data_IF_882373214909
#
_entry.id   IF_882373214909
#
_cell.length_a   1.000
_cell.length_b   1.000
_cell.length_c   1.000
_cell.angle_alpha   90.00
_cell.angle_beta   90.00
_cell.angle_gamma   90.00
#
_symmetry.space_group_name_H-M   'P 1'
#
loop_
_entity.id
_entity.type
_entity.pdbx_description
1 polymer ?
#
# COMPACT_ATOMS: atom_id res chain seq x y z
N UNK A 1 15.22 29.21 17.00
CA UNK A 1 14.29 29.05 18.18
C UNK A 1 13.70 27.65 17.88
N UNK A 2 14.26 26.55 18.40
CA UNK A 2 13.45 25.03 18.04
C UNK A 2 11.79 25.02 18.93
N UNK A 3 11.19 25.50 17.98
CA UNK A 3 9.97 24.73 19.17
C UNK A 3 10.08 23.05 19.12
N UNK A 4 10.16 22.77 20.45
CA UNK A 4 9.78 21.63 20.79
C UNK A 4 8.89 21.00 19.74
N UNK A 5 9.09 19.35 19.34
CA UNK A 5 8.47 18.69 18.83
C UNK A 5 6.92 18.60 19.12
N UNK A 6 6.37 19.04 19.05
CA UNK A 6 4.53 19.27 19.25
C UNK A 6 4.17 18.10 18.33
N UNK A 7 4.00 17.47 18.54
CA UNK A 7 3.41 16.11 18.10
C UNK A 7 2.75 16.31 19.08
N UNK A 8 1.23 15.62 18.17
CA UNK A 8 -0.31 15.37 18.33
C UNK A 8 -0.62 13.91 18.92
N UNK A 9 -0.52 13.88 20.57
CA UNK A 9 -0.25 13.01 21.62
C UNK A 9 -1.59 11.80 20.74
N UNK A 10 -2.68 12.35 20.32
CA UNK A 10 -3.87 11.83 20.18
C UNK A 10 -3.42 10.86 18.71
N UNK A 11 -3.16 11.63 17.91
CA UNK A 11 -2.84 10.78 16.79
C UNK A 11 -1.67 9.50 16.92
N UNK A 12 -0.23 9.63 18.04
CA UNK A 12 0.57 9.15 18.27
C UNK A 12 0.50 7.80 18.82
N UNK A 13 -1.14 8.03 20.22
CA UNK A 13 -1.39 7.02 20.74
C UNK A 13 -2.38 6.45 19.77
N UNK A 14 -3.35 6.77 19.11
CA UNK A 14 -3.56 5.94 17.91
C UNK A 14 -2.92 5.28 16.90
N UNK A 15 -1.41 5.30 16.61
CA UNK A 15 -0.56 4.76 16.14
C UNK A 15 0.03 3.57 16.51
N UNK A 16 0.09 3.97 18.35
CA UNK A 16 0.96 2.61 19.16
C UNK A 16 0.17 1.83 19.37
N UNK A 17 -1.66 2.19 19.99
CA UNK A 17 -2.44 1.25 19.82
C UNK A 17 -2.79 0.46 18.81
N UNK A 18 -2.61 0.50 17.26
CA UNK A 18 -2.65 0.28 16.45
C UNK A 18 -1.42 -0.79 16.07
N UNK A 19 -0.12 -0.64 16.42
CA UNK A 19 0.73 -1.08 16.18
C UNK A 19 0.61 -2.47 17.39
N UNK A 20 0.33 -2.03 18.41
CA UNK A 20 0.55 -2.89 19.62
C UNK A 20 -1.13 -4.21 19.27
N UNK A 21 -2.04 -3.91 19.01
CA UNK A 21 -2.70 -4.91 17.83
C UNK A 21 -2.40 -5.64 17.06
N UNK A 22 -1.85 -4.79 16.27
CA UNK A 22 -1.25 -5.81 15.04
C UNK A 22 0.02 -6.75 15.07
N UNK A 23 0.79 -6.20 16.34
CA UNK A 23 1.97 -7.28 16.73
C UNK A 23 0.99 -8.44 17.83
N UNK A 24 -0.21 -8.83 18.60
CA UNK A 24 -1.07 -9.20 18.92
C UNK A 24 -1.10 -10.34 17.84
N UNK A 25 -1.84 -9.33 16.71
CA UNK A 25 -2.48 -10.44 15.70
C UNK A 25 -1.28 -11.37 14.90
N UNK A 26 -0.41 -10.52 14.63
CA UNK A 26 0.84 -11.24 14.13
C UNK A 26 1.53 -12.25 14.72
N UNK A 27 1.83 -12.26 16.25
CA UNK A 27 1.85 -13.21 16.90
C UNK A 27 0.66 -14.60 16.86
N UNK A 28 -0.64 -14.23 16.79
CA UNK A 28 -1.27 -15.15 17.37
C UNK A 28 -1.82 -15.84 15.95
N UNK A 29 -1.55 -15.35 14.94
CA UNK A 29 -2.02 -15.92 13.64
C UNK A 29 -0.64 -16.47 13.15
N UNK A 30 0.21 -16.19 13.26
CA UNK A 30 1.32 -16.81 12.38
C UNK A 30 1.93 -17.81 13.58
N UNK A 31 1.63 -18.06 14.92
CA UNK A 31 2.24 -18.90 15.23
C UNK A 31 2.33 -20.22 15.16
N UNK A 32 1.49 -20.68 15.27
CA UNK A 32 1.29 -22.16 14.14
C UNK A 32 2.28 -22.79 12.97
N UNK A 33 1.58 -21.42 11.98
CA UNK A 33 2.70 -21.75 11.27
C UNK A 33 3.97 -21.47 11.06
N UNK A 34 4.77 -20.57 11.87
CA UNK A 34 5.88 -20.88 12.18
C UNK A 34 6.94 -22.02 13.01
N UNK A 35 6.02 -22.74 13.48
CA UNK A 35 6.69 -23.64 14.60
C UNK A 35 6.64 -24.73 13.97
N UNK A 36 5.73 -24.94 12.97
CA UNK A 36 5.57 -26.04 11.52
C UNK A 36 6.89 -25.93 10.47
N UNK A 37 6.82 -25.05 10.56
CA UNK A 37 7.70 -24.30 8.88
C UNK A 37 9.32 -24.20 9.88
N UNK A 38 9.64 -23.62 10.36
CA UNK A 38 10.50 -22.81 11.37
C UNK A 38 11.20 -23.24 12.21
N UNK A 39 10.43 -24.20 13.14
CA UNK A 39 10.51 -24.95 14.88
C UNK A 39 10.41 -23.75 15.83
N UNK A 40 10.24 -22.24 14.98
CA UNK A 40 10.02 -21.41 16.38
C UNK A 40 8.93 -20.66 15.90
N UNK A 41 7.66 -20.76 16.45
CA UNK A 41 6.39 -20.07 16.77
C UNK A 41 6.69 -18.56 16.75
N UNK A 42 7.65 -18.04 17.73
CA UNK A 42 7.73 -16.68 17.46
C UNK A 42 8.65 -16.13 16.41
N UNK A 43 8.95 -16.54 14.82
CA UNK A 43 10.25 -16.12 14.34
C UNK A 43 9.20 -14.93 13.45
N UNK A 44 8.27 -14.64 13.18
CA UNK A 44 7.07 -13.72 12.34
C UNK A 44 7.17 -12.42 13.12
N UNK A 45 6.74 -12.56 14.74
CA UNK A 45 6.61 -11.72 15.85
C UNK A 45 8.28 -10.90 15.76
N UNK A 46 9.76 -11.69 16.06
CA UNK A 46 10.77 -11.40 16.15
C UNK A 46 10.72 -10.66 15.03
N UNK A 47 10.81 -10.82 13.95
CA UNK A 47 11.10 -10.00 12.77
C UNK A 47 9.87 -9.09 12.49
N UNK A 48 8.88 -9.10 13.01
CA UNK A 48 8.22 -7.42 13.00
C UNK A 48 8.19 -6.49 13.96
N UNK A 49 9.18 -6.92 14.92
CA UNK A 49 9.77 -6.50 16.34
C UNK A 49 10.93 -5.34 15.72
N UNK A 50 11.58 -6.05 15.13
CA UNK A 50 12.31 -5.39 14.76
C UNK A 50 12.20 -4.45 13.45
N UNK A 51 11.13 -4.84 12.52
CA UNK A 51 10.56 -4.16 11.44
C UNK A 51 10.18 -2.62 12.35
N UNK A 52 9.30 -2.86 12.93
CA UNK A 52 8.85 -1.98 14.27
C UNK A 52 10.01 -1.30 14.50
N UNK A 53 10.37 -1.43 15.38
CA UNK A 53 11.96 -0.59 15.56
C UNK A 53 13.05 -0.05 14.87
N UNK A 54 12.88 -0.79 13.76
CA UNK A 54 13.38 0.07 12.61
C UNK A 54 12.64 1.44 11.92
N UNK A 55 11.47 0.95 11.92
CA UNK A 55 10.42 2.06 11.53
C UNK A 55 10.26 3.16 12.66
N UNK A 56 10.21 2.80 14.10
CA UNK A 56 10.65 4.31 14.80
C UNK A 56 11.68 4.82 14.93
N UNK A 57 12.75 4.32 14.71
CA UNK A 57 14.00 5.33 14.42
C UNK A 57 14.20 6.09 13.05
N UNK A 58 13.45 5.28 11.87
CA UNK A 58 13.03 6.07 10.80
C UNK A 58 11.81 7.20 11.35
N UNK A 59 10.83 6.93 12.13
CA UNK A 59 9.93 7.98 12.53
C UNK A 59 10.57 9.08 13.01
N UNK A 60 11.40 8.91 14.04
CA UNK A 60 12.23 10.01 14.88
C UNK A 60 13.09 10.89 14.01
N UNK A 61 14.44 9.81 13.75
CA UNK A 61 15.06 10.71 11.98
C UNK A 61 14.43 11.83 11.07
N UNK A 62 13.17 11.47 10.59
CA UNK A 62 12.80 11.72 10.09
C UNK A 62 11.70 13.41 10.63
N UNK A 63 11.48 13.07 11.67
CA UNK A 63 10.53 14.13 12.59
C UNK A 63 11.90 15.40 12.72
N UNK A 64 13.07 15.05 13.00
CA UNK A 64 14.05 15.97 13.40
C UNK A 64 14.34 16.55 11.71
N UNK A 65 14.11 16.25 10.21
CA UNK A 65 14.40 17.25 9.25
C UNK A 65 13.42 18.52 9.04
N UNK A 66 13.67 19.62 9.36
CA UNK A 66 13.27 20.50 8.94
C UNK A 66 12.48 20.61 7.41
N UNK A 67 10.86 21.13 7.38
CA UNK A 67 9.73 20.90 6.74
C UNK A 67 10.09 21.35 5.21
N UNK A 68 11.63 22.80 5.46
CA UNK A 68 11.72 23.17 4.46
C UNK A 68 12.70 22.29 2.96
N UNK A 69 12.78 21.31 3.73
CA UNK A 69 13.85 20.40 3.31
C UNK A 69 13.11 19.47 2.40
N UNK A 70 12.52 19.11 2.82
CA UNK A 70 11.23 18.35 2.30
C UNK A 70 10.76 18.84 1.27
N UNK A 71 10.37 19.88 1.09
CA UNK A 71 10.20 21.31 0.49
C UNK A 71 10.71 21.12 -1.02
N UNK A 72 12.51 21.19 -0.50
CA UNK A 72 13.39 21.44 -1.19
C UNK A 72 13.89 20.33 -2.48
N UNK A 73 13.77 18.83 -1.48
CA UNK A 73 13.77 17.85 -2.15
C UNK A 73 12.73 17.08 -2.94
N UNK A 74 11.36 17.89 -2.76
CA UNK A 74 10.57 16.98 -3.82
C UNK A 74 10.45 16.18 -5.07
N UNK A 75 11.70 17.46 -5.90
CA UNK A 75 12.00 16.67 -7.23
C UNK A 75 12.98 16.06 -7.21
N UNK A 76 13.96 15.94 -6.65
CA UNK A 76 14.85 15.24 -6.17
C UNK A 76 14.42 13.66 -5.87
N UNK A 77 13.71 13.49 -4.78
CA UNK A 77 12.97 12.28 -4.14
C UNK A 77 12.31 11.86 -5.49
N UNK A 78 11.64 12.74 -6.44
CA UNK A 78 10.86 12.20 -7.42
C UNK A 78 11.71 11.28 -8.38
N UNK A 79 12.66 12.03 -8.72
CA UNK A 79 13.66 11.64 -9.65
C UNK A 79 14.24 10.08 -9.09
N UNK A 80 14.56 9.80 -7.80
CA UNK A 80 15.54 8.81 -7.43
C UNK A 80 14.13 7.96 -7.91
N UNK A 81 12.68 8.48 -7.08
CA UNK A 81 11.93 7.10 -6.99
C UNK A 81 11.61 6.67 -8.42
N UNK A 82 11.47 7.30 -9.42
CA UNK A 82 11.56 6.83 -10.65
C UNK A 82 13.20 6.39 -11.32
N UNK A 83 13.98 6.59 -10.92
CA UNK A 83 15.17 5.70 -11.57
C UNK A 83 14.83 4.47 -10.19
N UNK A 84 14.57 4.46 -9.05
CA UNK A 84 14.44 2.79 -8.52
C UNK A 84 13.05 1.91 -9.04
N UNK A 85 12.20 2.67 -9.53
CA UNK A 85 11.25 2.05 -10.15
C UNK A 85 11.52 1.32 -11.16
N UNK A 86 12.13 1.97 -12.17
CA UNK A 86 13.46 1.72 -13.62
C UNK A 86 14.26 0.12 -13.06
N UNK A 87 15.01 0.45 -11.94
CA UNK A 87 16.01 -0.61 -11.65
C UNK A 87 14.82 -2.09 -10.87
N UNK A 88 13.87 -1.91 -10.54
CA UNK A 88 13.28 -2.75 -10.26
C UNK A 88 12.91 -4.02 -11.77
N UNK A 89 12.28 -2.99 -12.85
CA UNK A 89 11.99 -3.71 -13.71
C UNK A 89 13.10 -4.48 -14.38
N UNK A 90 14.55 -4.38 -14.44
CA UNK A 90 15.79 -4.76 -14.17
C UNK A 90 15.85 -6.72 -14.04
N UNK A 91 15.77 -7.32 -14.92
CA UNK A 91 16.16 -8.88 -14.48
C UNK A 91 17.26 -8.97 -13.70
N UNK A 92 17.17 -9.55 -12.36
CA UNK A 92 18.58 -9.76 -11.64
C UNK A 92 18.61 -8.25 -10.60
N UNK A 93 17.75 -7.51 -10.71
CA UNK A 93 17.89 -6.45 -9.46
C UNK A 93 16.14 -6.94 -8.80
N UNK A 94 15.59 -6.43 -9.62
CA UNK A 94 14.17 -6.94 -8.90
C UNK A 94 13.99 -8.24 -8.68
N UNK A 95 13.29 -9.12 -7.51
CA UNK A 95 13.11 -10.17 -7.05
C UNK A 95 11.17 -10.63 -7.64
N UNK A 96 10.97 -11.17 -8.35
CA UNK A 96 9.60 -12.03 -8.43
C UNK A 96 9.49 -12.68 -7.66
N UNK A 97 8.07 -12.39 -7.28
CA UNK A 97 7.40 -13.51 -5.96
C UNK A 97 5.95 -12.86 -6.74
N UNK A 98 5.34 -14.13 -6.09
CA UNK A 98 3.76 -13.77 -6.71
C UNK A 98 3.66 -13.43 -8.19
N UNK A 99 4.36 -13.65 -9.28
CA UNK A 99 4.15 -13.14 -10.65
C UNK A 99 4.63 -11.85 -11.11
N UNK A 100 4.96 -11.11 -10.01
CA UNK A 100 5.43 -9.78 -9.78
C UNK A 100 6.56 -9.46 -9.36
N UNK A 101 7.30 -8.57 -10.14
CA UNK A 101 8.56 -7.61 -9.90
C UNK A 101 8.60 -7.19 -8.98
N UNK A 102 8.88 -6.48 -7.70
CA UNK A 102 8.13 -5.37 -6.93
C UNK A 102 9.15 -5.16 -5.76
N UNK A 103 9.99 -6.06 -5.56
CA UNK A 103 11.11 -6.20 -4.30
C UNK A 103 12.67 -5.93 -5.05
N UNK A 104 13.36 -5.13 -3.84
CA UNK A 104 14.74 -5.20 -3.97
C UNK A 104 15.14 -5.40 -2.95
N UNK A 105 15.73 -7.01 -2.99
CA UNK A 105 16.35 -7.84 -1.90
C UNK A 105 17.68 -7.26 -1.11
N UNK A 106 17.89 -6.68 -0.42
CA UNK A 106 19.04 -6.20 0.31
C UNK A 106 19.46 -7.51 1.33
N UNK A 107 20.63 -7.04 2.02
CA UNK A 107 21.16 -8.29 3.02
C UNK A 107 19.69 -8.01 4.10
N UNK A 108 19.55 -8.63 4.97
CA UNK A 108 18.53 -8.30 5.98
C UNK A 108 17.34 -7.50 5.39
N UNK A 109 17.11 -6.65 4.72
CA UNK A 109 15.47 -6.48 4.50
C UNK A 109 15.13 -5.94 3.25
N UNK A 110 13.93 -6.29 3.01
CA UNK A 110 13.27 -6.19 1.44
C UNK A 110 12.50 -4.40 1.48
N UNK A 111 12.96 -4.24 0.27
CA UNK A 111 12.83 -2.73 -0.31
C UNK A 111 11.75 -2.83 -1.31
N UNK A 112 10.95 -2.44 -1.05
CA UNK A 112 9.26 -1.52 -2.05
C UNK A 112 9.54 -0.23 -2.47
N UNK A 113 9.82 -0.29 -4.10
CA UNK A 113 10.19 0.82 -4.45
C UNK A 113 8.71 1.87 -4.48
N UNK A 114 7.52 0.46 -4.81
CA UNK A 114 6.36 1.76 -5.31
C UNK A 114 6.06 2.34 -3.58
N UNK A 115 6.49 1.89 -2.36
CA UNK A 115 6.13 2.88 -1.23
C UNK A 115 7.25 4.13 -1.09
N UNK A 116 8.17 4.50 -1.67
CA UNK A 116 9.02 5.26 -2.09
C UNK A 116 8.27 6.38 -2.92
N UNK A 117 7.51 5.75 -3.99
CA UNK A 117 6.86 6.34 -5.02
C UNK A 117 5.25 7.14 -4.53
N UNK A 118 4.98 6.24 -3.63
CA UNK A 118 4.02 7.31 -3.33
C UNK A 118 4.05 8.18 -2.45
N UNK A 119 5.02 8.47 -1.35
CA UNK A 119 5.90 9.96 -0.35
C UNK A 119 6.14 10.67 -1.81
N UNK A 120 6.97 9.96 -2.62
CA UNK A 120 7.63 10.85 -3.70
C UNK A 120 6.90 11.87 -4.80
N UNK A 121 5.48 10.95 -4.62
CA UNK A 121 4.32 12.25 -5.74
C UNK A 121 3.49 12.84 -4.85
N UNK A 122 3.65 12.66 -3.32
CA UNK A 122 2.79 13.37 -2.56
C UNK A 122 3.66 14.76 -2.19
N UNK A 123 4.83 14.45 -2.20
CA UNK A 123 5.78 15.69 -2.37
C UNK A 123 5.80 16.50 -3.08
N UNK A 124 6.04 15.93 -4.57
CA UNK A 124 5.69 16.54 -5.67
C UNK A 124 4.81 17.46 -6.11
N UNK A 125 3.07 16.30 -5.53
CA UNK A 125 2.17 17.70 -5.74
C UNK A 125 1.79 18.58 -4.78
N UNK A 126 1.98 18.31 -3.69
CA UNK A 126 1.78 19.20 -2.44
C UNK A 126 3.36 20.38 -3.13
N UNK A 127 4.21 20.34 -3.72
CA UNK A 127 5.07 21.83 -4.14
C UNK A 127 4.76 22.33 -5.19
N UNK A 128 4.39 21.19 -6.03
CA UNK A 128 3.86 21.65 -7.63
C UNK A 128 2.86 22.71 -7.26
N UNK A 129 1.91 22.01 -6.52
CA UNK A 129 0.37 23.31 -6.75
C UNK A 129 0.55 23.92 -5.72
N UNK A 130 1.63 23.98 -4.58
CA UNK A 130 2.15 25.23 -3.94
C UNK A 130 2.47 26.47 -4.47
N UNK A 131 3.12 26.29 -5.59
CA UNK A 131 3.78 27.50 -6.26
C UNK A 131 2.84 27.55 -7.20
N UNK A 132 1.64 26.69 -7.86
CA UNK A 132 0.68 27.47 -8.98
C UNK A 132 -0.15 27.29 -8.38
N UNK A 133 -0.52 27.97 -7.06
CA UNK A 133 -2.14 27.76 -6.55
C UNK A 133 -3.01 28.35 -7.49
N UNK A 134 -2.83 29.63 -8.23
CA UNK A 134 -3.36 30.62 -8.74
C UNK A 134 -4.20 30.03 -10.04
N UNK A 135 -3.42 28.86 -10.20
CA UNK A 135 -3.76 28.39 -11.87
C UNK A 135 -4.24 27.02 -11.56
N UNK A 136 -3.95 26.34 -10.53
CA UNK A 136 -4.19 25.02 -10.08
C UNK A 136 -5.68 24.82 -11.21
N UNK A 137 -6.95 26.02 -10.64
CA UNK A 137 -8.35 25.75 -11.42
C UNK A 137 -8.01 25.69 -13.27
N UNK A 138 -6.71 25.72 -13.74
CA UNK A 138 -6.80 25.94 -15.18
C UNK A 138 -5.96 24.68 -15.75
N UNK A 139 -6.57 23.94 -16.65
CA UNK A 139 -6.45 22.14 -16.98
C UNK A 139 -5.12 22.35 -17.17
N UNK A 140 -4.45 23.21 -18.12
CA UNK A 140 -3.35 22.96 -18.46
C UNK A 140 -1.79 22.89 -17.68
N UNK A 141 -2.19 23.80 -16.75
CA UNK A 141 -1.44 24.31 -15.78
C UNK A 141 -1.40 23.38 -14.49
N UNK A 142 -2.73 23.26 -14.17
CA UNK A 142 -3.02 23.15 -12.68
C UNK A 142 -3.09 21.85 -12.74
N UNK A 143 -3.51 21.16 -13.73
CA UNK A 143 -3.94 19.44 -13.58
C UNK A 143 -3.37 18.51 -14.78
N UNK A 144 -3.08 19.19 -16.01
CA UNK A 144 -2.71 18.13 -17.05
C UNK A 144 -0.85 17.71 -16.93
N UNK A 145 -0.03 18.41 -16.19
CA UNK A 145 1.38 17.83 -15.61
C UNK A 145 0.96 16.99 -14.38
N UNK A 146 0.52 17.07 -13.64
CA UNK A 146 0.60 16.06 -12.44
C UNK A 146 -0.41 14.94 -12.81
N UNK A 147 -1.00 14.99 -13.46
CA UNK A 147 -1.53 13.95 -14.14
C UNK A 147 -0.60 13.00 -15.51
N UNK A 148 0.20 13.76 -16.09
CA UNK A 148 1.83 13.02 -17.08
C UNK A 148 2.38 12.29 -15.66
N UNK A 149 2.86 13.11 -14.91
CA UNK A 149 3.97 12.44 -13.31
C UNK A 149 2.95 11.13 -13.21
N UNK A 150 2.11 11.82 -12.61
CA UNK A 150 1.15 10.47 -11.68
C UNK A 150 0.74 9.45 -13.23
N UNK A 151 0.17 9.09 -13.75
CA UNK A 151 0.42 8.16 -14.92
C UNK A 151 1.54 7.68 -15.40
N UNK A 152 2.66 8.57 -15.63
CA UNK A 152 3.94 7.77 -15.68
C UNK A 152 4.04 7.09 -14.79
N UNK A 153 4.65 7.40 -13.69
CA UNK A 153 4.21 6.35 -12.18
C UNK A 153 3.35 5.34 -12.21
N UNK A 154 2.12 5.62 -12.63
CA UNK A 154 0.60 4.32 -12.89
C UNK A 154 1.47 3.47 -13.83
N UNK A 155 1.66 3.92 -14.93
CA UNK A 155 2.45 3.20 -16.18
C UNK A 155 3.61 2.37 -15.87
N UNK A 156 4.06 2.50 -14.91
CA UNK A 156 5.42 1.97 -14.27
C UNK A 156 5.15 0.75 -13.64
N UNK A 157 4.16 1.24 -12.40
CA UNK A 157 3.94 0.18 -11.52
C UNK A 157 3.03 -0.84 -12.82
N UNK A 158 2.63 -0.47 -13.51
CA UNK A 158 1.57 -1.59 -14.67
C UNK A 158 2.82 -2.37 -15.17
N UNK A 159 4.25 -2.21 -15.95
CA UNK A 159 4.90 -2.82 -16.23
C UNK A 159 5.31 -3.69 -14.96
N UNK A 160 5.59 -3.47 -13.78
CA UNK A 160 5.92 -4.14 -12.73
C UNK A 160 4.85 -5.56 -11.89
N UNK A 161 3.80 -5.67 -12.50
CA UNK A 161 2.30 -6.46 -12.95
C UNK A 161 1.73 -5.54 -11.75
N UNK A 162 1.71 -4.46 -10.84
CA UNK A 162 1.41 -4.05 -9.74
C UNK A 162 0.17 -3.17 -9.73
N UNK A 163 -0.86 -3.98 -10.29
CA UNK A 163 -2.17 -3.17 -10.69
C UNK A 163 -2.46 -2.36 -9.11
N UNK A 164 -2.86 -3.37 -7.82
CA UNK A 164 -3.37 -2.62 -6.49
C UNK A 164 -3.00 -1.25 -6.24
N UNK A 165 -0.71 -1.28 -6.18
CA UNK A 165 -0.45 0.04 -5.66
C UNK A 165 -0.57 1.21 -7.39
N UNK A 166 -1.18 0.49 -8.67
CA UNK A 166 -1.45 1.76 -9.66
C UNK A 166 -2.29 2.49 -9.30
N UNK A 167 -3.25 1.70 -8.49
CA UNK A 167 -4.43 1.98 -8.19
C UNK A 167 -4.50 3.04 -7.24
N UNK A 168 -4.11 2.38 -6.11
CA UNK A 168 -4.01 3.89 -5.08
C UNK A 168 -3.22 4.89 -5.54
N UNK A 169 -1.80 4.60 -6.28
CA UNK A 169 -1.08 5.87 -6.56
C UNK A 169 -1.65 6.66 -7.61
N UNK A 170 -2.83 6.37 -8.40
CA UNK A 170 -3.97 7.00 -8.91
C UNK A 170 -4.87 7.44 -8.55
N UNK A 171 -5.44 7.21 -7.05
CA UNK A 171 -6.46 7.67 -6.17
C UNK A 171 -6.03 8.64 -5.27
N UNK A 172 -4.63 8.70 -4.89
CA UNK A 172 -3.78 9.32 -3.94
C UNK A 172 -3.39 10.83 -5.22
N UNK A 173 -3.36 10.72 -6.42
CA UNK A 173 -2.93 11.36 -7.03
C UNK A 173 -4.47 12.53 -7.63
N UNK A 174 -5.46 11.54 -7.76
CA UNK A 174 -6.35 12.32 -7.57
C UNK A 174 -7.54 13.02 -6.28
N UNK A 175 -6.99 12.34 -5.13
CA UNK A 175 -7.49 13.12 -3.86
C UNK A 175 -6.99 14.33 -3.86
N UNK A 176 -5.23 14.00 -3.91
CA UNK A 176 -4.20 15.52 -4.17
C UNK A 176 -4.83 16.26 -4.39
N UNK A 177 -5.65 16.32 -6.43
CA UNK A 177 -5.51 17.54 -7.00
C UNK A 177 -6.80 17.96 -6.23
N UNK A 178 -7.77 16.86 -5.86
CA UNK A 178 -9.46 17.50 -5.17
C UNK A 178 -8.99 18.36 -4.04
N UNK A 179 -7.83 17.77 -3.58
CA UNK A 179 -7.63 18.86 -1.83
C UNK A 179 -6.80 20.04 -2.69
N UNK A 180 -6.06 20.05 -3.29
CA UNK A 180 -5.56 21.14 -3.77
C UNK A 180 -6.50 22.21 -4.56
N UNK A 181 -7.50 22.12 -4.87
CA UNK A 181 -8.45 23.13 -5.65
C UNK A 181 -8.44 22.55 -7.14
N UNK A 182 -8.17 21.57 -7.84
CA UNK A 182 -8.75 21.68 -8.50
C UNK A 182 -10.53 21.34 -9.61
N UNK A 183 -10.86 21.93 -10.56
CA UNK A 183 -11.93 21.71 -10.61
C UNK A 183 -12.93 20.50 -10.60
N UNK A 184 -13.98 19.83 -10.20
CA UNK A 184 -14.68 19.10 -10.00
C UNK A 184 -14.79 18.40 -11.31
N UNK A 185 -15.24 19.39 -12.16
CA UNK A 185 -15.34 18.74 -13.49
C UNK A 185 -14.47 18.50 -14.28
N UNK A 186 -13.10 19.00 -14.07
CA UNK A 186 -11.77 18.43 -14.72
C UNK A 186 -12.11 17.00 -14.31
N UNK A 187 -11.21 17.10 -13.18
CA UNK A 187 -11.30 15.54 -11.88
C UNK A 187 -11.93 14.76 -12.82
N UNK A 188 -13.33 14.66 -13.36
CA UNK A 188 -14.29 13.78 -13.42
C UNK A 188 -14.21 13.87 -15.21
N UNK A 189 -14.14 14.36 -15.75
CA UNK A 189 -13.55 14.33 -17.22
C UNK A 189 -11.94 13.78 -17.27
N UNK A 190 -11.22 13.96 -16.86
CA UNK A 190 -9.99 13.01 -16.82
C UNK A 190 -10.10 11.46 -16.71
N UNK A 191 -11.03 11.69 -15.14
CA UNK A 191 -11.39 10.21 -14.42
C UNK A 191 -12.22 9.60 -15.56
N UNK A 192 -12.96 9.84 -16.21
CA UNK A 192 -14.00 9.44 -17.54
C UNK A 192 -12.92 8.66 -18.70
N UNK A 193 -12.32 9.69 -18.94
CA UNK A 193 -11.31 9.27 -19.82
C UNK A 193 -10.20 8.61 -20.05
N UNK A 194 -10.04 7.85 -18.37
CA UNK A 194 -9.08 7.07 -17.77
C UNK A 194 -10.38 5.81 -17.88
N UNK A 195 -11.03 5.64 -18.11
CA UNK A 195 -11.66 4.45 -18.06
C UNK A 195 -11.31 3.46 -18.71
N UNK A 196 -11.80 3.73 -20.45
CA UNK A 196 -11.06 2.75 -21.33
C UNK A 196 -9.71 1.96 -21.16
N UNK A 197 -8.73 3.04 -20.69
CA UNK A 197 -7.16 2.44 -20.63
C UNK A 197 -7.48 1.69 -19.45
N UNK A 198 -8.28 1.90 -17.84
CA UNK A 198 -8.77 0.61 -16.82
C UNK A 198 -9.19 -0.15 -17.43
N UNK A 199 -10.48 -0.64 -18.59
CA UNK A 199 -10.88 -1.39 -18.69
C UNK A 199 -10.24 -2.60 -19.56
N UNK A 200 -9.01 -1.65 -20.67
CA UNK A 200 -7.81 -2.58 -21.70
C UNK A 200 -7.33 -3.39 -20.72
N UNK A 201 -6.23 -2.20 -19.66
CA UNK A 201 -5.52 -2.76 -18.63
C UNK A 201 -6.04 -3.68 -17.98
N UNK A 202 -7.20 -4.11 -17.15
CA UNK A 202 -8.22 -5.11 -16.58
C UNK A 202 -8.13 -6.80 -17.25
N UNK A 203 -8.45 -6.33 -18.56
CA UNK A 203 -9.14 -7.44 -19.41
C UNK A 203 -7.95 -8.22 -20.23
N UNK A 204 -6.46 -7.42 -20.56
CA UNK A 204 -5.18 -7.68 -20.52
C UNK A 204 -4.63 -8.83 -19.99
N UNK A 205 -4.98 -9.14 -18.97
CA UNK A 205 -4.35 -10.28 -17.69
C UNK A 205 -5.77 -10.93 -17.18
N UNK A 206 -5.78 -12.11 -17.41
CA UNK A 206 -6.59 -13.53 -17.12
C UNK A 206 -6.91 -13.46 -15.81
N UNK A 207 -6.00 -13.19 -15.11
CA UNK A 207 -5.63 -13.49 -13.46
C UNK A 207 -6.39 -12.13 -12.86
N UNK A 208 -6.56 -10.77 -13.52
CA UNK A 208 -6.89 -9.56 -12.60
C UNK A 208 -8.62 -9.63 -12.95
N UNK A 209 -9.21 -10.10 -13.96
CA UNK A 209 -10.59 -10.43 -14.40
C UNK A 209 -10.84 -11.84 -13.36
N UNK A 210 -10.30 -12.41 -13.27
CA UNK A 210 -10.50 -14.02 -12.47
C UNK A 210 -10.92 -13.46 -11.13
N UNK A 211 -9.57 -12.94 -10.76
CA UNK A 211 -9.98 -11.94 -9.75
C UNK A 211 -10.96 -11.31 -8.70
N UNK A 212 -11.35 -10.12 -9.88
CA UNK A 212 -12.75 -9.62 -10.15
C UNK A 212 -14.07 -10.42 -10.02
N UNK A 213 -14.07 -11.42 -10.74
CA UNK A 213 -15.04 -11.90 -10.96
C UNK A 213 -15.40 -13.38 -9.65
N UNK A 214 -14.07 -13.81 -9.58
CA UNK A 214 -14.39 -14.36 -7.98
C UNK A 214 -14.60 -13.64 -6.55
N UNK A 215 -14.49 -11.92 -6.92
CA UNK A 215 -14.88 -11.28 -5.57
C UNK A 215 -16.08 -10.77 -5.57
N UNK A 216 -16.92 -11.24 -6.91
CA UNK A 216 -18.36 -10.69 -7.41
C UNK A 216 -19.30 -11.77 -7.05
N UNK A 217 -18.41 -13.00 -7.50
CA UNK A 217 -19.46 -14.37 -7.26
C UNK A 217 -18.30 -15.16 -6.68
N UNK A 218 -17.56 -15.51 -5.66
CA UNK A 218 -16.86 -16.46 -4.66
C UNK A 218 -16.86 -17.84 -4.87
N UNK A 219 -18.35 -17.89 -4.74
CA UNK A 219 -19.16 -18.92 -4.56
C UNK A 219 -18.86 -20.16 -5.75
N UNK A 220 -18.77 -19.23 -7.37
CA UNK A 220 -18.19 -19.97 -8.41
C UNK A 220 -17.09 -21.20 -8.37
N UNK A 221 -16.17 -21.13 -8.19
CA UNK A 221 -14.98 -21.55 -7.57
C UNK A 221 -14.91 -21.67 -6.09
N UNK A 222 -15.51 -22.09 -5.45
CA UNK A 222 -15.34 -22.44 -4.17
C UNK A 222 -14.14 -23.98 -3.48
N UNK A 223 -13.60 -24.10 -4.87
CA UNK A 223 -12.44 -24.83 -4.25
C UNK A 223 -11.09 -24.42 -4.60
N UNK A 224 -11.31 -23.08 -5.51
CA UNK A 224 -10.01 -22.51 -6.20
C UNK A 224 -9.87 -21.34 -6.13
N UNK A 225 -10.28 -19.99 -6.81
CA UNK A 225 -9.94 -18.77 -6.45
C UNK A 225 -10.90 -18.22 -5.19
N UNK A 226 -11.77 -18.97 -5.54
CA UNK A 226 -13.34 -18.33 -4.22
C UNK A 226 -12.81 -18.77 -2.88
N UNK A 227 -12.01 -19.87 -2.88
CA UNK A 227 -11.71 -20.53 -1.59
C UNK A 227 -11.44 -19.24 -0.44
N UNK A 228 -10.10 -18.20 -0.60
CA UNK A 228 -10.15 -17.34 0.00
C UNK A 228 -11.08 -16.20 0.67
N UNK A 229 -11.85 -16.03 -0.17
CA UNK A 229 -12.89 -15.00 -0.09
C UNK A 229 -13.56 -15.54 0.61
N UNK A 230 -14.18 -16.85 0.35
CA UNK A 230 -15.49 -17.40 1.00
C UNK A 230 -15.11 -17.63 2.55
N UNK A 231 -13.61 -18.28 2.89
CA UNK A 231 -13.06 -18.46 4.32
C UNK A 231 -13.23 -17.41 4.98
N UNK A 232 -12.55 -16.33 4.25
CA UNK A 232 -13.11 -14.82 4.92
C UNK A 232 -14.26 -14.09 5.15
N UNK A 233 -14.97 -14.75 4.32
CA UNK A 233 -16.51 -13.98 4.86
C UNK A 233 -17.12 -15.12 5.73
N UNK A 234 -16.75 -16.43 5.99
CA UNK A 234 -17.01 -17.49 6.96
C UNK A 234 -16.53 -17.13 8.46
N UNK A 235 -15.25 -16.74 8.22
CA UNK A 235 -14.57 -16.19 9.71
C UNK A 235 -15.36 -14.95 10.24
N UNK A 236 -15.56 -14.10 9.20
CA UNK A 236 -16.41 -12.48 9.33
C UNK A 236 -17.97 -13.06 10.00
N UNK A 237 -18.29 -13.81 9.46
CA UNK A 237 -19.69 -14.25 9.88
C UNK A 237 -19.53 -15.07 11.43
N UNK A 238 -18.45 -16.20 11.52
CA UNK A 238 -18.56 -16.47 12.67
C UNK A 238 -17.72 -16.03 14.05
N UNK A 239 -17.75 -14.56 13.77
CA UNK A 239 -17.02 -14.14 14.54
C UNK A 239 -17.98 -13.30 15.88
N UNK A 240 -19.41 -13.26 15.43
CA UNK A 240 -20.41 -12.13 16.07
C UNK A 240 -19.98 -11.38 16.24
N UNK A 241 -20.80 -10.60 17.03
CA UNK A 241 -20.63 -8.98 17.35
C UNK A 241 -19.25 -8.04 17.81
N UNK A 242 -19.09 -9.23 18.90
CA UNK A 242 -17.37 -9.26 19.66
C UNK A 242 -16.83 -10.20 19.44
N UNK A 243 -16.65 -10.64 18.64
CA UNK A 243 -15.83 -11.92 18.49
C UNK A 243 -15.38 -13.00 19.10
N UNK A 244 -14.93 -13.87 18.47
CA UNK A 244 -14.79 -15.09 19.40
C UNK A 244 -13.53 -15.14 20.39
N UNK A 245 -13.01 -13.94 20.66
CA UNK A 245 -11.89 -14.44 21.22
C UNK A 245 -10.27 -13.64 20.67
N UNK A 246 -9.65 -12.70 21.02
CA UNK A 246 -8.21 -13.09 20.60
C UNK A 246 -7.51 -14.27 20.19
N UNK A 247 -7.37 -14.98 19.07
CA UNK A 247 -6.53 -16.03 18.30
C UNK A 247 -7.55 -17.30 19.10
N UNK A 248 -8.93 -16.56 19.10
CA UNK A 248 -9.53 -18.53 19.14
C UNK A 248 -10.46 -18.45 17.58
N UNK A 249 -9.89 -18.02 16.48
CA UNK A 249 -10.64 -18.02 15.42
C UNK A 249 -10.17 -19.49 14.70
N UNK A 250 -11.02 -20.56 14.83
CA UNK A 250 -10.69 -21.64 13.66
C UNK A 250 -9.90 -21.37 12.62
N UNK A 251 -10.22 -20.52 11.25
CA UNK A 251 -9.31 -20.39 10.50
C UNK A 251 -7.85 -20.09 10.50
N UNK A 252 -7.27 -19.90 11.41
CA UNK A 252 -5.99 -19.52 11.94
C UNK A 252 -5.19 -21.19 11.87
N UNK A 253 -5.47 -22.17 11.83
CA UNK A 253 -5.92 -23.66 11.95
C UNK A 253 -5.52 -24.22 9.88
N UNK A 254 -4.50 -23.77 9.08
CA UNK A 254 -4.40 -24.01 8.02
C UNK A 254 -5.83 -24.05 6.79
N UNK A 255 -6.80 -23.24 7.72
CA UNK A 255 -8.28 -23.08 6.51
C UNK A 255 -8.10 -21.78 5.78
N UNK A 256 -7.46 -21.10 5.80
CA UNK A 256 -6.65 -20.18 4.99
C UNK A 256 -5.19 -20.16 4.63
N UNK A 257 -4.39 -20.17 3.04
CA UNK A 257 -3.63 -19.96 3.09
C UNK A 257 -3.28 -18.34 2.67
N UNK A 258 -1.93 -18.26 3.04
CA UNK A 258 -1.52 -16.64 3.15
C UNK A 258 -2.45 -15.77 4.65
N UNK A 259 -3.26 -16.47 5.62
CA UNK A 259 -3.66 -16.00 6.93
C UNK A 259 -3.15 -14.88 7.26
N UNK A 260 -1.72 -14.81 7.45
CA UNK A 260 -0.97 -13.67 8.20
C UNK A 260 -0.42 -12.66 7.24
N UNK A 261 -0.77 -12.61 5.89
CA UNK A 261 -0.11 -11.32 4.85
C UNK A 261 -1.36 -11.06 4.91
N UNK A 262 -2.16 -11.54 3.88
CA UNK A 262 -3.56 -11.16 2.82
C UNK A 262 -4.54 -11.01 3.76
N UNK A 263 -4.62 -11.79 5.25
CA UNK A 263 -6.49 -11.92 5.79
C UNK A 263 -6.14 -11.66 7.13
N UNK A 264 -5.32 -10.66 7.67
CA UNK A 264 -4.97 -10.69 9.06
C UNK A 264 -6.25 -10.60 9.70
N UNK A 265 -6.91 -9.63 9.03
CA UNK A 265 -8.82 -8.55 9.39
C UNK A 265 -9.73 -9.77 9.76
N UNK A 266 -9.39 -11.21 8.71
CA UNK A 266 -10.69 -11.91 8.62
C UNK A 266 -10.23 -12.83 10.19
N UNK A 267 -9.08 -13.10 10.76
CA UNK A 267 -8.69 -13.82 11.80
C UNK A 267 -8.52 -12.91 13.04
N UNK A 268 -9.16 -11.62 13.01
CA UNK A 268 -9.57 -10.96 14.31
C UNK A 268 -10.40 -11.03 14.78
N UNK A 269 -11.82 -11.33 14.32
CA UNK A 269 -13.22 -12.00 14.39
C UNK A 269 -12.99 -13.35 15.34
#
# INVERSE_FOLDING_TARGET
MREGLAVDKWMLLAVVALLALGMTMVLSTSYLYSQERYGDGTYFFRKQLIAMGAGAIALIACSMVPSVLYRRFAYPILALSFVVLLLVLIPGIGVSRGGARRWIMFPGFAFQPSELAKLALVFYLARSMAKKEEMIRTFSVGILPHLIVGGIFAGMLLLEPDFGTALILTMLLYFMLFIGGARIHHLLATGLMALPVLIYVMTKAEYRLRRLLTFLDPWSDASGSGFHVIQSLIAFGSGQVWGRGLGESRQKLFYLPEAHTDFVYSVIG
#
